data_IF_791135940610
#
_entry.id   IF_791135940610
#
_cell.length_a   1.000
_cell.length_b   1.000
_cell.length_c   1.000
_cell.angle_alpha   90.00
_cell.angle_beta   90.00
_cell.angle_gamma   90.00
#
_symmetry.space_group_name_H-M   'P 1'
#
loop_
_entity.id
_entity.type
_entity.pdbx_description
1 polymer ?
#
# COMPACT_ATOMS: atom_id res chain seq x y z
N UNK A 1 -21.01 1.22 -25.09
CA UNK A 1 -19.57 2.01 -25.66
C UNK A 1 -18.34 0.98 -25.01
N UNK A 2 -17.98 0.92 -26.92
CA UNK A 2 -17.16 -0.09 -27.30
C UNK A 2 -15.15 0.42 -26.51
N UNK A 3 -15.19 -0.72 -26.18
CA UNK A 3 -13.62 -1.19 -25.33
C UNK A 3 -12.51 -0.51 -26.33
N UNK A 4 -11.87 0.74 -26.34
CA UNK A 4 -11.10 1.30 -27.04
C UNK A 4 -9.73 -0.20 -27.86
N UNK A 5 -9.73 0.37 -28.40
CA UNK A 5 -9.26 -1.16 -29.26
C UNK A 5 -7.40 -1.12 -29.19
N UNK A 6 -6.94 -1.73 -28.25
CA UNK A 6 -5.30 -1.30 -28.32
C UNK A 6 -5.19 -2.88 -28.57
N UNK A 7 -3.65 -2.68 -29.01
CA UNK A 7 -2.85 -3.70 -29.37
C UNK A 7 -1.89 -3.87 -27.90
N UNK A 8 -0.85 -5.28 -28.07
CA UNK A 8 0.01 -5.49 -27.16
C UNK A 8 1.00 -4.23 -26.90
N UNK A 9 1.24 -4.05 -27.96
CA UNK A 9 2.48 -2.75 -28.37
C UNK A 9 2.73 -1.56 -28.20
N UNK A 10 0.96 -1.23 -28.23
CA UNK A 10 0.52 0.14 -27.74
C UNK A 10 1.00 -0.14 -26.15
N UNK A 11 0.27 -0.55 -25.58
CA UNK A 11 0.55 -0.61 -24.53
C UNK A 11 1.81 -1.08 -23.60
N UNK A 12 2.57 -1.48 -24.30
CA UNK A 12 4.32 -1.58 -23.95
C UNK A 12 5.18 -0.09 -24.36
N UNK A 13 4.78 0.60 -25.34
CA UNK A 13 5.21 1.56 -25.90
C UNK A 13 4.59 2.53 -25.39
N UNK A 14 3.34 2.72 -24.40
CA UNK A 14 2.93 3.94 -23.70
C UNK A 14 3.75 3.73 -22.23
N UNK A 15 4.22 1.81 -22.11
CA UNK A 15 4.23 2.16 -20.54
C UNK A 15 6.04 2.36 -20.44
N UNK A 16 6.88 2.30 -21.50
CA UNK A 16 7.95 2.50 -21.68
C UNK A 16 8.76 3.47 -22.34
N UNK A 17 9.39 4.12 -21.87
CA UNK A 17 10.09 5.20 -22.68
C UNK A 17 10.72 5.29 -23.73
N UNK A 18 10.79 6.27 -24.71
CA UNK A 18 10.67 5.96 -26.68
C UNK A 18 11.98 4.95 -26.66
N UNK A 19 11.58 3.99 -27.62
CA UNK A 19 12.54 3.75 -28.04
C UNK A 19 13.53 2.80 -27.11
N UNK A 20 13.11 2.47 -25.77
CA UNK A 20 13.52 1.63 -24.82
C UNK A 20 13.45 0.15 -24.31
N UNK A 21 11.99 0.23 -25.17
CA UNK A 21 11.29 -1.39 -25.23
C UNK A 21 12.44 -2.23 -25.76
N UNK A 22 12.37 -3.41 -25.68
CA UNK A 22 13.29 -4.65 -25.99
C UNK A 22 12.14 -6.29 -25.60
N UNK A 23 12.10 -6.57 -26.65
CA UNK A 23 10.64 -7.85 -26.51
C UNK A 23 11.88 -8.75 -26.41
N UNK A 24 11.58 -10.21 -25.53
CA UNK A 24 11.96 -10.91 -24.93
C UNK A 24 11.42 -12.02 -25.67
N UNK A 25 12.03 -13.43 -26.16
CA UNK A 25 11.07 -14.37 -26.83
C UNK A 25 10.15 -14.18 -27.88
N UNK A 26 10.39 -13.01 -28.58
CA UNK A 26 9.38 -12.70 -29.85
C UNK A 26 8.98 -13.59 -30.79
N UNK A 27 10.10 -15.05 -30.86
CA UNK A 27 9.83 -16.21 -31.93
C UNK A 27 8.82 -17.66 -31.02
N UNK A 28 8.87 -17.40 -29.95
CA UNK A 28 8.30 -18.11 -28.88
C UNK A 28 6.42 -18.20 -28.38
N UNK A 29 5.66 -18.83 -29.66
CA UNK A 29 4.48 -18.99 -30.68
C UNK A 29 3.51 -19.77 -29.93
N UNK A 30 2.59 -19.43 -29.37
CA UNK A 30 1.28 -20.72 -29.05
C UNK A 30 1.24 -21.52 -30.64
N UNK A 31 0.08 -22.73 -29.50
CA UNK A 31 -0.11 -23.42 -30.97
C UNK A 31 -0.98 -22.98 -31.92
N UNK A 32 -1.54 -21.33 -31.96
CA UNK A 32 -2.16 -20.21 -32.81
C UNK A 32 -1.19 -19.96 -33.65
N UNK A 33 0.50 -20.27 -33.64
CA UNK A 33 1.04 -19.47 -34.74
C UNK A 33 1.51 -17.94 -34.46
N UNK A 34 0.72 -17.51 -33.14
CA UNK A 34 0.86 -16.48 -33.13
C UNK A 34 1.87 -15.87 -31.35
N UNK A 35 1.77 -15.29 -31.46
CA UNK A 35 2.23 -14.22 -29.79
C UNK A 35 1.02 -14.39 -28.58
N UNK A 36 0.93 -15.70 -28.17
CA UNK A 36 -0.01 -15.21 -26.79
C UNK A 36 0.16 -14.47 -26.21
N UNK A 37 1.59 -13.83 -25.62
CA UNK A 37 1.56 -12.62 -25.07
C UNK A 37 3.37 -11.81 -25.71
N UNK A 38 3.05 -10.57 -25.89
CA UNK A 38 4.80 -10.08 -25.56
C UNK A 38 4.81 -10.01 -24.42
N UNK A 39 6.55 -10.48 -23.92
CA UNK A 39 7.10 -10.08 -22.65
C UNK A 39 8.24 -9.38 -23.23
N UNK A 40 9.19 -8.07 -22.32
CA UNK A 40 9.90 -7.75 -22.42
C UNK A 40 10.30 -6.42 -21.57
N UNK A 41 11.80 -6.33 -21.89
CA UNK A 41 11.82 -4.61 -20.89
C UNK A 41 12.84 -3.81 -21.54
N UNK A 42 12.76 -2.60 -20.36
CA UNK A 42 12.97 -1.06 -21.17
C UNK A 42 13.09 -0.43 -19.49
N UNK A 43 13.40 0.52 -20.20
CA UNK A 43 12.87 1.94 -18.76
C UNK A 43 11.77 2.46 -18.53
N UNK A 44 11.40 3.15 -17.50
CA UNK A 44 10.66 4.03 -17.10
C UNK A 44 10.93 4.67 -16.49
N UNK A 45 10.75 5.90 -16.84
CA UNK A 45 11.71 7.35 -16.26
C UNK A 45 13.12 7.21 -15.72
N UNK A 46 13.42 6.29 -17.07
CA UNK A 46 15.11 6.15 -16.64
C UNK A 46 15.03 5.24 -16.13
N UNK A 47 14.24 4.31 -15.48
CA UNK A 47 14.79 2.96 -14.28
C UNK A 47 14.21 1.66 -15.40
N UNK A 48 14.97 0.76 -14.67
CA UNK A 48 14.83 -0.56 -15.50
C UNK A 48 13.55 -1.01 -15.54
N UNK A 49 12.82 -1.77 -15.93
CA UNK A 49 11.56 -2.52 -15.15
C UNK A 49 11.11 -3.49 -16.59
N UNK A 50 10.77 -4.68 -16.23
CA UNK A 50 10.35 -5.87 -16.93
C UNK A 50 8.52 -5.30 -17.09
N UNK A 51 8.25 -5.54 -18.37
CA UNK A 51 6.50 -6.04 -18.71
C UNK A 51 6.26 -6.85 -19.14
N UNK A 52 4.69 -7.51 -19.24
CA UNK A 52 3.90 -8.46 -20.09
C UNK A 52 2.79 -8.37 -20.17
N UNK A 53 2.25 -8.27 -21.47
CA UNK A 53 1.06 -7.89 -21.67
C UNK A 53 0.17 -9.02 -22.24
N UNK A 54 -0.77 -9.78 -21.86
CA UNK A 54 -1.49 -10.59 -22.76
C UNK A 54 -2.60 -10.13 -23.87
N UNK A 55 -2.14 -10.91 -24.64
CA UNK A 55 -2.93 -10.79 -26.45
C UNK A 55 -4.25 -11.19 -26.65
N UNK A 56 -5.07 -9.65 -25.90
CA UNK A 56 -6.57 -10.30 -26.58
C UNK A 56 -7.17 -11.21 -27.59
N UNK A 57 -6.60 -10.22 -27.99
CA UNK A 57 -6.91 -11.08 -29.99
C UNK A 57 -6.65 -12.41 -29.98
N UNK A 58 -5.62 -12.77 -29.28
CA UNK A 58 -5.94 -14.49 -29.33
C UNK A 58 -6.47 -15.06 -28.48
N UNK A 59 -7.50 -15.90 -29.11
CA UNK A 59 -8.29 -16.52 -27.70
C UNK A 59 -8.90 -15.53 -26.57
N UNK A 60 -9.18 -14.34 -26.57
CA UNK A 60 -9.09 -13.89 -24.98
C UNK A 60 -8.45 -13.78 -24.40
N UNK A 61 -7.03 -14.35 -24.68
CA UNK A 61 -5.63 -13.93 -23.96
C UNK A 61 -5.74 -14.95 -23.16
N UNK A 62 -6.41 -16.03 -22.85
CA UNK A 62 -6.70 -17.65 -22.39
C UNK A 62 -5.20 -17.69 -22.10
N UNK A 63 -4.77 -18.35 -21.47
CA UNK A 63 -3.80 -18.18 -20.65
C UNK A 63 -3.03 -19.47 -20.63
N UNK A 64 -2.04 -20.27 -21.58
CA UNK A 64 -1.23 -20.84 -22.46
C UNK A 64 -0.18 -21.29 -21.75
N UNK A 65 0.75 -22.55 -21.92
CA UNK A 65 1.48 -23.19 -21.77
C UNK A 65 2.99 -22.17 -22.14
N UNK A 66 2.49 -21.60 -23.20
CA UNK A 66 3.51 -20.64 -23.96
C UNK A 66 3.95 -19.54 -23.69
N UNK A 67 2.66 -18.95 -23.10
CA UNK A 67 2.97 -17.49 -22.22
C UNK A 67 3.18 -18.03 -20.83
N UNK A 68 2.87 -18.99 -20.32
CA UNK A 68 3.74 -19.33 -18.74
C UNK A 68 5.20 -19.28 -19.23
N UNK A 69 5.57 -20.31 -20.42
CA UNK A 69 7.82 -19.57 -20.30
C UNK A 69 7.79 -18.73 -20.57
N UNK A 70 6.85 -17.89 -21.14
CA UNK A 70 7.61 -16.51 -21.38
C UNK A 70 7.50 -15.39 -20.00
N UNK A 71 6.85 -15.77 -19.28
CA UNK A 71 6.11 -15.01 -18.12
C UNK A 71 6.79 -15.25 -16.92
N UNK A 72 7.67 -16.68 -16.78
CA UNK A 72 7.91 -17.40 -16.19
C UNK A 72 9.49 -17.10 -16.52
N UNK A 73 9.67 -17.15 -17.57
CA UNK A 73 11.48 -16.52 -18.25
C UNK A 73 11.51 -14.98 -17.40
N UNK A 74 10.65 -14.06 -17.51
CA UNK A 74 10.66 -12.78 -17.19
C UNK A 74 11.32 -12.12 -15.56
N UNK A 75 9.93 -13.81 -15.27
CA UNK A 75 9.84 -13.59 -13.43
C UNK A 75 11.61 -13.68 -13.07
N UNK A 76 12.39 -14.84 -13.66
CA UNK A 76 13.95 -15.37 -13.58
C UNK A 76 15.09 -13.97 -13.42
N UNK A 77 14.19 -13.45 -14.64
CA UNK A 77 15.70 -12.43 -15.45
C UNK A 77 15.46 -10.97 -13.73
N UNK A 78 13.74 -10.72 -13.54
CA UNK A 78 13.57 -9.91 -12.87
C UNK A 78 14.14 -10.08 -11.35
N UNK A 79 14.22 -11.33 -11.08
CA UNK A 79 15.01 -11.71 -9.69
C UNK A 79 16.58 -11.72 -9.92
N UNK A 80 17.44 -11.86 -11.20
CA UNK A 80 18.28 -11.49 -11.56
C UNK A 80 19.03 -10.90 -11.43
N UNK A 81 17.82 -9.41 -12.04
CA UNK A 81 18.50 -7.79 -12.29
C UNK A 81 17.85 -7.05 -10.96
N UNK A 82 16.97 -7.53 -10.01
CA UNK A 82 16.71 -6.60 -9.08
C UNK A 82 15.28 -5.66 -9.83
N UNK A 83 14.87 -5.48 -10.69
CA UNK A 83 13.98 -4.56 -11.34
C UNK A 83 12.50 -5.09 -11.22
N UNK A 84 11.42 -4.13 -11.16
CA UNK A 84 10.13 -4.06 -11.16
C UNK A 84 9.39 -4.74 -11.94
N UNK A 85 8.12 -5.80 -11.87
CA UNK A 85 7.32 -6.68 -12.92
C UNK A 85 6.30 -5.90 -13.03
N UNK A 86 5.93 -5.68 -14.22
CA UNK A 86 4.06 -4.94 -14.75
C UNK A 86 3.50 -5.68 -15.40
N UNK A 87 2.98 -6.59 -14.97
CA UNK A 87 1.70 -7.24 -15.68
C UNK A 87 0.43 -6.78 -16.33
N UNK A 88 0.03 -6.97 -17.37
CA UNK A 88 -1.04 -6.15 -18.30
C UNK A 88 -1.89 -7.11 -18.53
N UNK A 89 -2.90 -7.33 -18.09
CA UNK A 89 -4.09 -8.54 -18.08
C UNK A 89 -5.21 -8.61 -19.18
N UNK A 90 -5.68 -9.37 -19.84
CA UNK A 90 -6.83 -9.81 -20.59
C UNK A 90 -6.67 -11.06 -20.65
N UNK A 91 -7.73 -11.78 -19.69
CA UNK A 91 -7.51 -13.45 -20.11
C UNK A 91 -8.93 -13.81 -19.34
N UNK A 92 -9.49 -14.46 -20.71
CA UNK A 92 -10.96 -15.02 -20.43
C UNK A 92 -10.73 -16.48 -19.47
N UNK A 93 -9.24 -16.61 -18.72
CA UNK A 93 -9.34 -18.61 -18.10
C UNK A 93 -7.96 -18.90 -18.42
N UNK A 94 -8.00 -19.89 -18.86
CA UNK A 94 -6.83 -20.93 -19.59
C UNK A 94 -7.41 -22.03 -20.66
N UNK A 95 -6.45 -21.99 -21.75
CA UNK A 95 -6.78 -23.10 -22.86
C UNK A 95 -6.95 -24.41 -21.91
N UNK A 96 -7.81 -24.99 -22.43
CA UNK A 96 -8.32 -25.72 -21.86
C UNK A 96 -7.97 -27.11 -22.54
N UNK A 97 -7.80 -27.30 -23.92
CA UNK A 97 -7.33 -28.27 -24.67
C UNK A 97 -5.71 -28.47 -24.21
N UNK A 98 -5.07 -27.81 -23.39
CA UNK A 98 -3.69 -27.84 -22.56
C UNK A 98 -4.08 -28.75 -21.52
N UNK A 99 -4.97 -28.95 -21.26
CA UNK A 99 -5.40 -30.21 -19.55
C UNK A 99 -4.23 -29.57 -18.99
N UNK A 100 -3.52 -30.64 -18.50
CA UNK A 100 -2.59 -30.83 -16.99
C UNK A 100 -1.53 -29.54 -17.03
N UNK A 101 -0.90 -29.45 -18.46
CA UNK A 101 -0.02 -28.45 -18.82
C UNK A 101 -0.32 -26.97 -18.69
N UNK A 102 -1.87 -26.94 -18.64
CA UNK A 102 -1.98 -25.47 -18.01
C UNK A 102 -1.83 -25.03 -16.25
N UNK A 103 -2.61 -26.63 -15.82
CA UNK A 103 -2.13 -26.32 -14.31
C UNK A 103 -0.93 -26.40 -13.91
N UNK A 104 0.37 -26.80 -14.39
CA UNK A 104 1.50 -26.70 -14.19
C UNK A 104 1.88 -25.21 -14.76
N UNK A 105 1.51 -24.71 -15.58
CA UNK A 105 2.06 -23.18 -16.28
C UNK A 105 1.40 -22.61 -15.18
N UNK A 106 0.15 -22.22 -14.94
CA UNK A 106 -0.36 -21.31 -13.71
C UNK A 106 0.65 -21.47 -11.94
N UNK A 107 0.74 -22.49 -12.02
CA UNK A 107 1.57 -23.03 -10.48
C UNK A 107 2.60 -22.43 -10.57
N UNK A 108 3.73 -22.68 -11.97
CA UNK A 108 5.07 -22.05 -11.90
C UNK A 108 4.89 -20.45 -11.82
N UNK A 109 3.64 -20.10 -12.41
CA UNK A 109 4.11 -18.23 -12.30
C UNK A 109 3.23 -18.07 -11.19
N UNK A 110 2.53 -18.74 -10.32
CA UNK A 110 2.22 -18.37 -9.18
C UNK A 110 3.72 -18.47 -8.27
N UNK A 111 4.16 -19.51 -8.59
CA UNK A 111 5.57 -19.74 -7.66
C UNK A 111 6.66 -19.07 -7.41
N UNK A 112 6.53 -18.32 -9.07
CA UNK A 112 7.60 -17.34 -9.24
C UNK A 112 7.68 -16.26 -8.43
N UNK A 113 5.96 -15.85 -8.71
CA UNK A 113 5.37 -14.77 -8.34
C UNK A 113 5.91 -14.12 -6.99
N UNK A 114 5.23 -15.43 -6.36
CA UNK A 114 5.69 -15.47 -4.51
C UNK A 114 6.80 -15.51 -4.39
N UNK A 115 8.03 -16.58 -4.88
CA UNK A 115 9.54 -15.57 -5.11
C UNK A 115 10.23 -14.11 -5.22
N UNK A 116 9.18 -13.52 -5.84
CA UNK A 116 9.99 -11.90 -6.31
C UNK A 116 8.64 -11.15 -4.98
N UNK A 117 8.23 -11.40 -4.52
CA UNK A 117 7.42 -10.83 -3.59
C UNK A 117 8.39 -10.26 -2.54
N UNK A 118 8.46 -9.01 -2.03
CA UNK A 118 9.35 -8.17 -1.18
C UNK A 118 10.88 -8.27 -1.98
N UNK A 119 10.71 -8.49 -2.84
CA UNK A 119 12.29 -8.68 -3.30
C UNK A 119 12.52 -7.36 -5.28
N UNK A 120 11.37 -7.93 -5.63
CA UNK A 120 10.83 -6.13 -6.57
C UNK A 120 9.31 -5.95 -6.71
N UNK A 121 9.28 -4.91 -6.92
CA UNK A 121 7.61 -4.43 -6.91
C UNK A 121 7.08 -4.86 -7.87
N UNK A 122 5.97 -5.69 -7.62
CA UNK A 122 5.05 -6.53 -8.26
C UNK A 122 3.70 -5.54 -8.28
N UNK A 123 3.65 -4.91 -9.82
CA UNK A 123 2.15 -4.43 -10.04
C UNK A 123 1.42 -4.90 -10.94
N UNK A 124 -0.25 -5.43 -11.13
CA UNK A 124 -1.39 -5.80 -12.22
C UNK A 124 -1.86 -4.65 -12.54
N UNK A 125 -1.93 -5.29 -13.88
CA UNK A 125 -2.71 -4.16 -14.57
C UNK A 125 -3.67 -4.49 -15.29
N UNK A 126 -5.23 -4.48 -14.58
CA UNK A 126 -6.56 -5.30 -15.08
C UNK A 126 -6.75 -4.32 -16.84
N UNK A 127 -6.41 -4.83 -17.78
CA UNK A 127 -7.42 -3.88 -18.87
C UNK A 127 -8.52 -4.60 -19.56
N UNK A 128 -8.92 -5.53 -18.98
CA UNK A 128 -10.19 -6.21 -19.70
C UNK A 128 -10.54 -7.20 -18.98
N UNK A 129 -11.32 -8.45 -19.14
CA UNK A 129 -11.90 -9.75 -18.24
C UNK A 129 -10.47 -10.13 -18.12
N UNK A 130 -10.41 -10.75 -16.78
CA UNK A 130 -9.29 -11.62 -16.31
C UNK A 130 -9.59 -12.21 -15.28
N UNK A 131 -10.31 -13.68 -15.54
CA UNK A 131 -10.62 -14.55 -15.33
C UNK A 131 -10.29 -15.77 -14.50
N UNK A 132 -11.14 -16.26 -13.65
CA UNK A 132 -10.49 -18.24 -13.22
C UNK A 132 -9.28 -17.86 -12.41
N UNK A 133 -7.91 -19.04 -12.70
CA UNK A 133 -7.19 -19.24 -12.14
C UNK A 133 -6.09 -17.58 -12.45
N UNK A 134 -5.94 -17.57 -13.84
CA UNK A 134 -5.48 -15.65 -14.12
C UNK A 134 -5.86 -14.86 -13.05
N UNK A 135 -6.86 -14.50 -12.72
CA UNK A 135 -7.62 -13.73 -11.34
C UNK A 135 -6.12 -14.01 -10.23
N UNK A 136 -6.19 -15.14 -9.83
CA UNK A 136 -5.26 -15.19 -8.72
C UNK A 136 -3.78 -15.02 -8.77
N UNK A 137 -3.57 -15.22 -10.12
CA UNK A 137 -2.00 -14.60 -10.71
C UNK A 137 -2.04 -12.87 -10.16
N UNK A 138 -2.75 -12.39 -11.24
CA UNK A 138 -3.59 -10.97 -11.17
C UNK A 138 -3.29 -10.34 -9.98
N UNK A 139 -4.19 -11.10 -8.64
CA UNK A 139 -4.26 -10.72 -7.69
C UNK A 139 -2.88 -10.78 -6.63
N UNK A 140 -1.92 -11.94 -7.10
CA UNK A 140 -0.69 -12.27 -6.19
C UNK A 140 0.12 -10.95 -6.47
N UNK A 141 0.16 -9.53 -6.85
CA UNK A 141 1.03 -8.72 -7.05
C UNK A 141 0.86 -7.48 -5.93
N UNK A 142 1.67 -6.63 -5.34
CA UNK A 142 1.52 -5.53 -4.43
C UNK A 142 1.05 -4.71 -4.70
N UNK A 143 0.35 -4.38 -6.17
CA UNK A 143 -0.89 -3.43 -6.01
C UNK A 143 -1.57 -3.58 -7.53
N UNK A 144 -2.85 -3.49 -7.54
CA UNK A 144 -3.61 -4.14 -8.49
C UNK A 144 -4.80 -2.89 -8.95
N UNK A 145 -4.17 -2.05 -10.61
CA UNK A 145 -4.84 -0.96 -11.30
C UNK A 145 -5.79 -1.65 -12.07
N UNK A 146 -7.00 -1.54 -12.05
CA UNK A 146 -8.06 -1.76 -12.75
C UNK A 146 -8.31 -1.15 -13.84
N UNK A 147 -8.73 -1.22 -15.01
CA UNK A 147 -9.55 -0.32 -15.94
C UNK A 147 -10.80 -0.43 -15.69
N UNK A 148 -11.62 0.80 -15.82
CA UNK A 148 -13.09 0.84 -15.07
C UNK A 148 -14.08 -0.34 -15.50
N UNK A 149 -13.90 -0.68 -16.91
CA UNK A 149 -15.13 -1.84 -17.44
C UNK A 149 -14.36 -2.96 -16.99
N UNK A 150 -13.09 -3.42 -16.93
CA UNK A 150 -12.39 -4.50 -16.57
C UNK A 150 -13.25 -5.31 -15.39
N UNK A 151 -12.93 -6.56 -15.25
CA UNK A 151 -13.44 -7.71 -14.44
C UNK A 151 -12.40 -8.34 -13.86
N UNK A 152 -12.10 -8.85 -12.94
CA UNK A 152 -11.46 -9.54 -11.97
C UNK A 152 -12.22 -10.71 -11.18
N UNK A 153 -12.21 -11.75 -11.48
CA UNK A 153 -13.07 -13.10 -10.40
C UNK A 153 -12.34 -14.26 -10.71
N UNK A 154 -12.20 -15.02 -9.69
CA UNK A 154 -11.83 -16.59 -9.95
C UNK A 154 -12.76 -17.37 -10.95
N UNK A 155 -14.50 -17.11 -10.41
CA UNK A 155 -15.96 -17.45 -10.58
C UNK A 155 -15.90 -16.52 -11.81
N UNK A 156 -16.35 -17.46 -12.72
CA UNK A 156 -16.43 -16.90 -14.05
C UNK A 156 -18.28 -16.37 -14.26
N UNK A 157 -18.86 -16.84 -13.19
CA UNK A 157 -20.08 -16.10 -13.33
C UNK A 157 -21.01 -15.56 -12.40
N UNK A 158 -19.59 -15.43 -11.11
CA UNK A 158 -20.00 -14.08 -9.95
C UNK A 158 -20.82 -13.08 -10.17
N UNK A 159 -21.76 -12.54 -9.34
CA UNK A 159 -22.20 -11.38 -8.94
C UNK A 159 -21.33 -10.27 -8.99
N UNK A 160 -19.86 -10.32 -8.36
CA UNK A 160 -18.96 -9.40 -8.19
C UNK A 160 -17.60 -9.52 -8.66
N UNK A 161 -17.57 -9.05 -9.56
CA UNK A 161 -16.40 -9.07 -10.58
C UNK A 161 -16.26 -7.53 -10.97
N UNK A 162 -15.99 -7.16 -11.05
CA UNK A 162 -16.57 -5.35 -11.19
C UNK A 162 -14.97 -4.59 -10.99
N UNK A 163 -14.33 -3.57 -11.38
CA UNK A 163 -13.59 -2.95 -11.23
C UNK A 163 -14.22 -2.47 -9.81
N UNK A 164 -15.23 -1.94 -9.56
CA UNK A 164 -15.55 -1.31 -8.33
C UNK A 164 -15.78 -2.02 -7.53
N UNK A 165 -16.71 -3.50 -7.39
CA UNK A 165 -16.16 -4.34 -6.41
C UNK A 165 -15.40 -4.78 -6.00
N UNK A 166 -13.94 -4.80 -6.89
CA UNK A 166 -12.33 -4.99 -6.64
C UNK A 166 -12.02 -4.07 -5.79
N UNK A 167 -12.46 -2.67 -6.14
CA UNK A 167 -12.15 -1.55 -4.97
C UNK A 167 -12.47 -1.58 -3.50
N UNK A 168 -13.89 -1.54 -3.74
CA UNK A 168 -14.54 -2.32 -2.40
C UNK A 168 -14.06 -2.92 -1.56
N UNK A 169 -13.41 -4.61 -1.80
CA UNK A 169 -13.16 -5.54 -1.35
C UNK A 169 -11.33 -5.24 -1.46
N UNK A 170 -11.12 -4.58 -1.44
CA UNK A 170 -9.59 -3.78 -1.11
C UNK A 170 -8.90 -4.87 -2.28
N UNK A 171 -9.28 -5.13 -3.06
CA UNK A 171 -8.28 -6.27 -4.33
C UNK A 171 -7.71 -4.81 -4.87
N UNK A 172 -8.66 -4.57 -5.74
CA UNK A 172 -8.08 -2.95 -6.45
C UNK A 172 -7.55 -2.38 -5.88
N UNK A 173 -6.54 -1.73 -6.23
CA UNK A 173 -5.45 -0.28 -5.44
C UNK A 173 -6.21 1.08 -6.24
N UNK A 174 -6.74 1.11 -7.36
CA UNK A 174 -7.35 2.09 -8.53
C UNK A 174 -8.10 1.54 -9.51
N UNK A 175 -9.22 2.23 -10.11
CA UNK A 175 -9.81 2.58 -11.17
C UNK A 175 -9.45 3.15 -11.99
N UNK A 176 -9.19 3.25 -13.22
CA UNK A 176 -8.80 4.41 -14.34
C UNK A 176 -9.61 4.18 -15.38
N UNK A 177 -10.23 5.49 -16.51
CA UNK A 177 -10.54 5.57 -17.38
C UNK A 177 -9.64 5.36 -18.85
N UNK A 178 -9.66 4.35 -19.41
CA UNK A 178 -8.54 3.78 -20.70
C UNK A 178 -7.32 2.96 -20.09
N UNK A 179 -6.80 2.45 -20.89
CA UNK A 179 -5.62 1.74 -20.60
C UNK A 179 -4.53 2.79 -20.17
N UNK A 180 -4.45 4.32 -21.10
CA UNK A 180 -3.30 4.93 -20.95
C UNK A 180 -3.53 5.54 -19.75
N UNK A 181 -4.43 5.80 -19.07
CA UNK A 181 -4.87 6.22 -17.40
C UNK A 181 -4.24 5.17 -16.50
N UNK A 182 -4.47 3.75 -16.95
CA UNK A 182 -4.05 2.47 -16.43
C UNK A 182 -2.33 2.66 -16.16
N UNK A 183 -1.96 2.90 -17.47
CA UNK A 183 -0.22 2.72 -17.94
C UNK A 183 0.59 4.18 -17.12
N UNK A 184 -0.64 4.87 -16.94
CA UNK A 184 -0.06 6.19 -16.06
C UNK A 184 0.27 6.03 -14.40
N UNK A 185 -1.03 5.70 -14.04
CA UNK A 185 -1.04 4.99 -12.50
C UNK A 185 -0.35 4.35 -12.56
N UNK A 186 0.68 3.15 -13.54
CA UNK A 186 1.64 1.99 -12.78
C UNK A 186 2.89 2.79 -12.93
N UNK A 187 3.21 3.92 -13.84
CA UNK A 187 4.51 4.79 -13.80
C UNK A 187 3.96 5.70 -12.63
N UNK A 188 3.02 5.90 -12.32
CA UNK A 188 3.07 6.79 -11.24
C UNK A 188 3.54 6.22 -9.82
N UNK A 189 2.91 5.04 -9.86
CA UNK A 189 3.33 4.45 -8.58
C UNK A 189 4.66 3.59 -8.32
N UNK A 190 5.31 3.06 -9.80
CA UNK A 190 6.69 3.19 -9.56
C UNK A 190 7.65 3.81 -9.14
N UNK A 191 7.34 5.55 -9.67
CA UNK A 191 8.27 6.47 -9.26
C UNK A 191 8.15 6.69 -6.78
N UNK A 192 7.77 6.28 -6.56
CA UNK A 192 7.73 6.16 -5.04
C UNK A 192 8.66 4.65 -4.56
N UNK A 193 8.69 3.68 -5.73
CA UNK A 193 9.53 2.89 -5.50
C UNK A 193 10.71 2.43 -5.62
N UNK A 194 11.53 2.02 -4.92
CA UNK A 194 12.47 1.37 -5.36
C UNK A 194 12.64 0.62 -6.08
N UNK A 195 13.97 -0.06 -6.80
CA UNK A 195 13.78 -1.13 -8.36
C UNK A 195 13.74 -2.38 -7.77
N UNK A 196 14.49 -2.45 -6.34
CA UNK A 196 14.44 -3.57 -5.50
C UNK A 196 14.49 -3.67 -4.03
N UNK A 197 14.70 -4.41 -3.29
CA UNK A 197 14.45 -4.08 -1.56
C UNK A 197 15.97 -4.04 -0.92
N UNK A 198 17.17 -4.22 -1.95
CA UNK A 198 18.35 -3.86 -1.88
C UNK A 198 18.73 -2.17 -2.07
N UNK A 199 18.44 -1.22 -2.76
CA UNK A 199 18.21 0.31 -2.73
C UNK A 199 17.66 0.70 -2.66
N UNK A 200 17.77 1.97 -2.43
CA UNK A 200 16.85 3.12 -2.15
C UNK A 200 16.10 3.48 -3.02
N UNK A 201 14.59 3.54 -2.60
CA UNK A 201 13.24 4.43 -3.14
C UNK A 201 14.36 6.03 -3.53
N UNK A 202 13.66 6.14 -5.24
CA UNK A 202 14.44 7.42 -5.52
C UNK A 202 14.02 8.69 -5.01
N UNK A 203 15.01 9.70 -5.03
CA UNK A 203 14.47 10.98 -4.42
C UNK A 203 14.45 12.21 -5.49
N UNK A 204 13.48 12.89 -5.36
CA UNK A 204 13.36 14.42 -6.35
C UNK A 204 13.44 15.50 -5.71
N UNK A 205 13.34 16.13 -6.52
CA UNK A 205 13.59 17.79 -6.08
C UNK A 205 12.46 18.18 -5.29
N UNK A 206 12.24 18.46 -3.95
CA UNK A 206 11.38 19.43 -3.29
C UNK A 206 10.50 20.25 -3.53
N UNK A 207 9.32 20.23 -3.59
CA UNK A 207 8.33 21.76 -3.50
C UNK A 207 7.42 21.46 -2.48
N UNK A 208 7.67 22.31 -1.17
CA UNK A 208 6.97 22.20 -0.29
C UNK A 208 5.61 22.82 -0.71
N UNK A 209 4.53 21.90 0.01
CA UNK A 209 3.03 22.06 -0.16
C UNK A 209 2.84 23.13 0.76
N UNK A 210 2.35 24.90 0.32
CA UNK A 210 1.19 24.64 1.60
C UNK A 210 0.12 24.98 1.21
N UNK A 211 -0.18 24.44 2.72
CA UNK A 211 -1.63 23.16 2.71
C UNK A 211 -2.72 24.17 3.37
N UNK A 212 -4.27 23.97 3.18
CA UNK A 212 -5.20 24.11 4.16
C UNK A 212 -4.76 23.72 5.57
N UNK A 213 -5.49 24.17 6.56
CA UNK A 213 -5.31 23.69 8.06
C UNK A 213 -5.89 22.42 8.12
N UNK A 214 -6.92 21.72 7.59
CA UNK A 214 -7.69 20.49 8.17
C UNK A 214 -7.45 19.44 7.05
N UNK A 215 -6.44 19.26 6.38
CA UNK A 215 -5.71 17.93 5.78
C UNK A 215 -4.42 17.97 6.16
N UNK A 216 -4.05 17.47 7.44
CA UNK A 216 -2.53 17.38 7.77
C UNK A 216 -1.26 16.87 7.06
N UNK A 217 -1.64 15.58 6.34
CA UNK A 217 -0.89 15.45 5.35
C UNK A 217 -0.32 16.22 4.36
N UNK A 218 -1.03 17.03 3.96
CA UNK A 218 -0.58 18.33 2.96
C UNK A 218 0.24 19.08 3.58
N UNK A 219 0.26 19.24 5.02
CA UNK A 219 1.37 20.03 5.69
C UNK A 219 2.74 19.62 5.41
N UNK A 220 3.20 18.58 5.22
CA UNK A 220 4.35 18.17 5.42
C UNK A 220 4.56 17.20 3.98
N UNK A 221 3.72 17.19 3.17
CA UNK A 221 3.82 16.39 1.71
C UNK A 221 4.70 17.63 1.37
N UNK A 222 5.33 17.03 -0.01
CA UNK A 222 5.74 18.35 -1.30
C UNK A 222 4.18 18.05 -2.13
N UNK A 223 4.43 19.33 -2.95
CA UNK A 223 2.91 19.61 -3.67
C UNK A 223 2.74 18.76 -4.63
N UNK A 224 1.16 18.19 -5.04
CA UNK A 224 1.38 17.30 -5.43
C UNK A 224 1.72 15.66 -5.57
N UNK A 225 2.79 15.73 -4.43
CA UNK A 225 3.01 14.32 -4.00
C UNK A 225 2.13 13.26 -3.52
N UNK A 226 1.22 13.29 -3.15
CA UNK A 226 0.07 12.17 -2.24
C UNK A 226 -0.75 11.38 -3.24
N UNK A 227 -0.46 10.07 -3.74
CA UNK A 227 -1.19 9.48 -3.96
C UNK A 227 -2.18 8.30 -2.95
N UNK A 228 -3.20 8.84 -2.96
CA UNK A 228 -4.12 7.83 -2.13
C UNK A 228 -4.06 6.19 -2.96
N UNK A 229 -4.07 5.37 -2.04
CA UNK A 229 -3.96 3.84 -2.41
C UNK A 229 -4.99 3.23 -1.62
N UNK A 230 -6.16 2.44 -2.56
CA UNK A 230 -7.20 1.46 -2.10
C UNK A 230 -8.06 2.84 -1.47
N UNK A 231 -8.57 3.88 -2.45
CA UNK A 231 -9.93 4.65 -2.05
C UNK A 231 -11.07 4.02 -1.88
N UNK A 232 -12.34 3.75 -0.93
CA UNK A 232 -13.17 2.94 -0.85
C UNK A 232 -12.93 1.69 -0.13
N UNK A 233 -11.84 1.24 -0.05
CA UNK A 233 -11.88 0.17 0.97
C UNK A 233 -11.22 0.66 2.50
N UNK A 234 -11.51 -0.20 3.61
CA UNK A 234 -10.93 -0.04 4.70
C UNK A 234 -11.62 1.70 5.55
N UNK A 235 -12.64 2.17 5.24
CA UNK A 235 -12.83 3.98 5.34
C UNK A 235 -13.11 3.46 7.05
N UNK A 236 -12.79 4.76 7.77
CA UNK A 236 -12.10 6.09 7.58
C UNK A 236 -10.74 5.77 7.23
N UNK A 237 -10.06 4.73 7.63
CA UNK A 237 -8.27 5.01 7.19
C UNK A 237 -8.23 5.49 5.85
N UNK A 238 -7.15 5.89 5.50
CA UNK A 238 -6.34 6.46 4.29
C UNK A 238 -4.97 5.90 4.43
N UNK A 239 -5.03 5.15 3.04
CA UNK A 239 -3.45 4.64 3.08
C UNK A 239 -2.75 5.74 1.63
N UNK A 240 -1.30 5.83 1.41
CA UNK A 240 -1.23 6.97 0.26
C UNK A 240 0.38 6.54 0.41
N UNK A 241 1.03 6.49 -0.54
CA UNK A 241 2.64 7.43 -0.59
C UNK A 241 2.31 9.24 -0.75
N UNK A 242 3.50 9.57 -0.64
CA UNK A 242 3.74 10.52 -0.71
C UNK A 242 5.49 11.31 -0.98
N UNK A 243 5.96 12.30 -0.66
CA UNK A 243 7.18 13.01 -0.81
C UNK A 243 7.45 13.94 0.61
N UNK A 244 8.05 13.65 1.33
CA UNK A 244 8.49 14.70 1.94
C UNK A 244 10.45 15.42 1.83
N UNK A 245 9.72 16.19 1.45
CA UNK A 245 12.15 16.66 0.98
C UNK A 245 12.53 15.86 0.15
N UNK A 246 11.29 15.39 -0.90
CA UNK A 246 11.60 14.49 -2.16
C UNK A 246 12.07 13.16 -1.87
N UNK A 247 11.96 12.70 -0.15
CA UNK A 247 12.14 11.22 -0.15
C UNK A 247 10.29 10.90 -0.33
N UNK A 248 10.41 9.58 -0.65
CA UNK A 248 9.34 8.52 -0.40
C UNK A 248 8.82 8.02 0.25
N UNK A 249 7.56 8.37 1.14
CA UNK A 249 6.98 8.27 2.12
C UNK A 249 5.92 7.11 2.15
N UNK A 250 5.73 6.11 2.73
CA UNK A 250 4.23 6.16 3.39
C UNK A 250 3.47 6.40 4.61
N UNK A 251 2.40 6.92 3.68
CA UNK A 251 1.36 7.64 5.15
C UNK A 251 0.14 6.92 5.42
N UNK A 252 -0.30 6.74 6.65
CA UNK A 252 -1.34 6.01 7.21
C UNK A 252 -1.75 7.33 7.93
N UNK A 253 -3.27 7.33 7.40
CA UNK A 253 -4.13 8.42 8.65
C UNK A 253 -5.37 7.52 8.77
N UNK A 254 -4.78 7.82 10.20
CA UNK A 254 -6.89 7.42 10.83
C UNK A 254 -7.36 8.67 11.22
N UNK A 255 -8.90 8.76 11.18
CA UNK A 255 -9.63 9.97 10.88
C UNK A 255 -10.77 9.29 12.18
N UNK A 256 -10.31 9.34 13.50
CA UNK A 256 -11.17 9.55 14.01
C UNK A 256 -11.89 8.35 14.81
N UNK A 257 -12.23 8.14 15.81
CA UNK A 257 -12.81 6.68 16.05
C UNK A 257 -12.55 5.33 16.24
N UNK A 258 -13.40 4.53 15.25
CA UNK A 258 -13.26 3.03 15.33
C UNK A 258 -12.37 2.81 13.89
N UNK A 259 -10.84 1.61 14.08
CA UNK A 259 -10.27 0.81 13.07
C UNK A 259 -11.21 -0.68 13.25
N UNK A 260 -11.68 -0.50 11.72
CA UNK A 260 -12.52 -1.70 11.31
C UNK A 260 -11.48 -3.06 11.35
N UNK A 261 -11.73 -3.76 10.29
CA UNK A 261 -11.26 -5.12 10.50
C UNK A 261 -10.62 -5.00 8.90
N UNK A 262 -11.11 -4.01 8.05
CA UNK A 262 -10.82 -3.99 6.34
C UNK A 262 -9.63 -2.62 6.35
N UNK A 263 -9.81 -2.16 7.78
CA UNK A 263 -9.04 -0.47 7.70
C UNK A 263 -7.43 -1.20 8.26
N UNK A 264 -7.65 -2.16 9.47
CA UNK A 264 -6.63 -2.87 9.78
C UNK A 264 -5.98 -3.71 8.63
N UNK A 265 -6.40 -4.48 8.16
CA UNK A 265 -5.90 -5.13 7.29
C UNK A 265 -5.55 -4.23 6.01
N UNK A 266 -5.84 -3.31 5.18
CA UNK A 266 -5.05 -2.06 4.84
C UNK A 266 -3.97 -1.44 5.35
N UNK A 267 -3.96 -1.05 6.51
CA UNK A 267 -2.98 -0.63 7.20
C UNK A 267 -2.19 -1.45 6.87
N UNK A 268 -1.96 -2.75 7.35
CA UNK A 268 -1.16 -3.83 7.67
C UNK A 268 -0.35 -4.48 6.08
N UNK A 269 -0.68 -4.17 5.04
CA UNK A 269 -0.49 -4.27 3.49
C UNK A 269 0.44 -3.30 2.92
N UNK A 270 0.00 -2.11 3.93
CA UNK A 270 0.93 -0.89 3.47
C UNK A 270 2.28 -0.80 4.72
N UNK A 271 2.08 -0.88 5.76
CA UNK A 271 3.16 -1.46 6.63
C UNK A 271 3.85 -2.55 5.69
N UNK A 272 3.86 -3.76 5.68
CA UNK A 272 4.35 -4.50 5.30
C UNK A 272 5.05 -4.37 3.91
N UNK A 273 4.05 -3.24 3.24
CA UNK A 273 4.87 -3.29 1.65
C UNK A 273 6.10 -1.97 1.89
N UNK A 274 5.76 -0.91 2.82
CA UNK A 274 6.71 0.32 2.73
C UNK A 274 7.87 -0.61 3.64
N UNK A 275 7.87 -1.37 4.31
CA UNK A 275 9.33 -2.41 5.39
C UNK A 275 9.55 -3.18 4.24
N UNK A 276 9.31 -3.75 3.55
CA UNK A 276 9.89 -4.70 2.62
C UNK A 276 10.86 -3.80 1.46
N UNK A 277 10.34 -2.52 1.30
CA UNK A 277 11.07 -1.69 0.31
C UNK A 277 11.78 -0.65 1.28
N UNK A 278 11.61 -0.43 2.44
CA UNK A 278 12.69 0.18 3.47
C UNK A 278 11.88 1.78 2.88
N UNK A 279 11.07 2.02 2.98
CA UNK A 279 10.13 2.95 2.61
C UNK A 279 9.58 3.56 4.05
N UNK A 280 10.18 4.85 3.99
CA UNK A 280 9.76 5.50 5.84
C UNK A 280 7.88 5.72 5.45
N UNK A 281 7.71 5.27 7.25
CA UNK A 281 6.43 5.30 7.51
C UNK A 281 5.87 6.42 8.43
N UNK A 282 5.35 7.22 8.17
CA UNK A 282 4.80 7.93 9.12
C UNK A 282 2.87 7.54 8.76
N UNK A 283 2.33 7.52 10.77
CA UNK A 283 1.37 7.52 10.70
C UNK A 283 0.65 8.66 11.63
N UNK A 284 -0.53 9.16 11.10
CA UNK A 284 -1.12 10.17 11.60
C UNK A 284 -2.47 9.68 12.37
N UNK A 285 -2.39 9.89 13.60
CA UNK A 285 -3.29 8.79 14.82
C UNK A 285 -4.03 9.87 15.13
N UNK A 286 -5.19 9.41 14.92
CA UNK A 286 -6.63 9.76 15.87
C UNK A 286 -7.42 8.67 15.86
N UNK A 287 -7.92 7.88 17.24
CA UNK A 287 -8.68 6.55 17.10
C UNK A 287 -8.16 6.08 18.33
N UNK A 288 -9.95 5.65 18.43
CA UNK A 288 -10.05 5.02 20.03
C UNK A 288 -9.97 3.62 20.21
N UNK A 289 -10.52 2.56 19.12
CA UNK A 289 -10.48 1.40 19.33
C UNK A 289 -10.12 0.55 18.18
N UNK A 290 -9.68 -0.66 17.95
CA UNK A 290 -10.04 -1.58 17.30
C UNK A 290 -11.44 -2.27 17.24
N UNK A 291 -12.26 -3.04 16.38
CA UNK A 291 -13.05 -3.60 16.28
C UNK A 291 -12.66 -5.29 16.69
N UNK A 292 -12.17 -5.34 15.71
CA UNK A 292 -11.51 -7.05 15.20
C UNK A 292 -10.65 -7.27 15.82
N UNK A 293 -10.27 -8.30 16.75
CA UNK A 293 -8.91 -8.69 17.28
C UNK A 293 -7.74 -9.35 16.31
N UNK A 294 -8.49 -9.93 15.46
CA UNK A 294 -8.24 -11.07 14.77
C UNK A 294 -7.00 -9.78 13.40
N UNK A 295 -7.79 -9.32 12.83
CA UNK A 295 -7.11 -8.08 12.19
C UNK A 295 -6.19 -6.72 12.87
N UNK A 296 -6.44 -6.55 14.21
CA UNK A 296 -5.65 -5.67 14.61
C UNK A 296 -4.41 -6.65 15.51
N UNK A 297 -4.51 -8.11 15.34
CA UNK A 297 -3.46 -8.53 15.93
C UNK A 297 -2.34 -8.33 14.78
N UNK A 298 -2.92 -8.87 13.52
CA UNK A 298 -1.73 -8.84 12.33
C UNK A 298 -1.27 -7.36 11.72
N UNK A 299 -2.04 -6.71 12.77
CA UNK A 299 -1.43 -4.88 12.19
C UNK A 299 -0.63 -4.62 13.26
N UNK A 300 -0.97 -5.01 14.58
CA UNK A 300 0.57 -4.75 15.67
C UNK A 300 1.66 -5.59 15.34
N UNK A 301 1.07 -6.55 14.48
CA UNK A 301 2.83 -7.72 14.56
C UNK A 301 3.41 -7.00 13.08
N UNK A 302 2.27 -6.58 12.44
CA UNK A 302 3.09 -5.27 10.71
C UNK A 302 3.77 -4.92 11.43
N UNK A 303 3.42 -3.99 12.38
CA UNK A 303 3.94 -2.84 12.95
C UNK A 303 5.56 -3.01 13.43
N UNK A 304 5.14 -4.15 14.87
CA UNK A 304 6.58 -4.69 15.91
C UNK A 304 7.28 -5.18 14.84
N UNK A 305 7.31 -5.98 13.51
CA UNK A 305 8.13 -6.87 12.72
C UNK A 305 8.46 -5.72 11.81
N UNK A 306 8.43 -4.58 11.65
CA UNK A 306 8.99 -3.43 10.54
C UNK A 306 9.96 -3.08 10.84
N UNK A 307 10.86 -3.00 10.21
CA UNK A 307 12.18 -2.24 9.88
C UNK A 307 12.22 -1.28 9.57
N UNK A 308 11.73 -0.61 8.47
CA UNK A 308 11.77 0.41 8.04
C UNK A 308 11.57 1.76 9.25
N UNK A 309 12.21 3.17 8.49
CA UNK A 309 11.82 4.13 9.63
C UNK A 309 10.67 4.26 9.86
N UNK A 310 9.96 4.49 11.61
CA UNK A 310 8.44 4.60 11.21
C UNK A 310 7.82 6.26 12.48
N UNK A 311 7.47 7.17 11.98
CA UNK A 311 7.11 8.23 12.93
C UNK A 311 6.08 8.29 13.20
N UNK A 312 5.36 8.13 14.28
CA UNK A 312 3.65 8.32 14.28
C UNK A 312 3.54 10.18 14.98
N UNK A 313 2.66 10.41 14.22
CA UNK A 313 2.04 12.16 14.52
C UNK A 313 0.68 11.69 15.30
N UNK A 314 0.58 11.97 16.76
CA UNK A 314 -0.62 12.21 17.25
C UNK A 314 -1.68 13.20 17.11
N UNK A 315 -2.34 12.98 16.14
CA UNK A 315 -3.66 14.53 15.37
C UNK A 315 -4.62 14.46 16.43
N UNK A 316 -5.39 13.83 17.08
CA UNK A 316 -6.36 13.76 17.93
C UNK A 316 -6.13 12.59 18.95
N UNK A 317 -7.06 11.83 19.12
CA UNK A 317 -6.94 11.05 20.63
C UNK A 317 -6.12 9.47 20.52
N UNK A 318 -5.61 8.76 20.63
CA UNK A 318 -4.63 7.34 20.58
C UNK A 318 -5.16 7.01 22.33
N UNK A 319 -6.04 6.15 21.88
CA UNK A 319 -6.42 5.19 23.57
C UNK A 319 -6.03 3.56 23.16
N UNK A 320 -5.03 3.32 24.42
CA UNK A 320 -4.96 2.19 24.62
C UNK A 320 -4.07 1.17 23.47
N UNK A 321 -4.90 0.13 23.09
CA UNK A 321 -3.92 -0.63 21.76
C UNK A 321 -3.63 0.08 20.75
N UNK A 322 -4.73 1.44 20.31
CA UNK A 322 -4.57 2.14 19.55
C UNK A 322 -3.03 3.05 19.48
N UNK A 323 -2.85 3.44 20.44
CA UNK A 323 -1.49 3.99 21.15
C UNK A 323 -0.51 2.69 20.73
N UNK A 324 -0.70 2.28 21.37
CA UNK A 324 0.12 0.40 21.73
C UNK A 324 0.82 0.50 20.02
N UNK A 325 -0.18 -0.03 19.31
CA UNK A 325 -0.10 -0.54 17.84
C UNK A 325 0.57 0.74 16.81
N UNK A 326 0.09 2.13 16.95
CA UNK A 326 -0.08 2.61 15.98
C UNK A 326 1.54 4.19 16.10
N UNK A 327 1.40 4.29 17.81
CA UNK A 327 2.21 5.38 18.23
C UNK A 327 3.51 5.22 19.40
N UNK A 328 3.50 3.82 19.84
CA UNK A 328 3.94 3.24 21.03
C UNK A 328 5.22 2.90 20.59
N UNK A 329 6.66 4.11 21.16
CA UNK A 329 7.36 3.66 21.24
C UNK A 329 8.49 1.96 21.07
N UNK A 330 7.43 1.74 22.18
CA UNK A 330 7.44 0.23 22.64
C UNK A 330 7.13 -0.71 21.54
N UNK A 331 6.38 -0.51 21.23
CA UNK A 331 5.81 -1.49 20.06
C UNK A 331 6.66 -1.03 18.75
N UNK A 332 7.61 -0.21 18.50
CA UNK A 332 8.61 -0.12 17.28
C UNK A 332 8.17 1.34 16.96
N UNK A 333 7.43 2.34 17.00
CA UNK A 333 7.72 3.84 16.94
C UNK A 333 9.32 4.33 17.08
N UNK A 334 10.18 4.66 16.31
CA UNK A 334 11.06 5.32 16.25
C UNK A 334 10.80 6.67 16.92
N UNK A 335 9.81 7.49 16.11
CA UNK A 335 10.07 8.96 17.27
C UNK A 335 8.20 9.00 17.23
N UNK A 336 7.85 9.79 18.12
CA UNK A 336 6.79 10.03 18.38
C UNK A 336 6.04 11.25 18.76
N UNK A 337 5.60 12.08 17.62
CA UNK A 337 5.00 13.23 17.52
C UNK A 337 3.64 13.63 17.94
N UNK A 338 2.87 14.82 19.02
CA UNK A 338 1.76 15.26 19.04
C UNK A 338 1.65 16.40 18.91
N UNK A 339 0.23 17.13 18.20
CA UNK A 339 -0.11 17.99 17.84
C UNK A 339 -0.38 18.38 19.57
N UNK A 340 -0.40 19.80 19.86
CA UNK A 340 -0.91 20.54 21.25
C UNK A 340 -2.32 20.03 21.67
N UNK A 341 -3.40 19.70 20.75
CA UNK A 341 -4.75 19.49 21.38
C UNK A 341 -4.86 17.58 21.31
N UNK A 342 -3.66 17.05 21.48
CA UNK A 342 -4.07 15.59 21.20
C UNK A 342 -3.97 14.93 22.53
N UNK A 343 -4.62 13.50 22.22
CA UNK A 343 -5.09 13.18 23.97
C UNK A 343 -4.52 11.80 23.74
N UNK A 344 -3.76 11.53 24.85
CA UNK A 344 -3.27 9.65 24.77
C UNK A 344 -3.92 9.31 26.13
N UNK A 345 -4.47 8.10 26.17
CA UNK A 345 -4.92 7.56 27.43
C UNK A 345 -5.36 5.56 27.46
N UNK A 346 -5.38 5.35 28.71
CA UNK A 346 -5.01 4.00 28.34
C UNK A 346 -6.39 3.16 28.41
N UNK A 347 -7.61 4.09 28.60
CA UNK A 347 -8.75 3.77 28.28
C UNK A 347 -9.63 5.15 27.44
N UNK A 348 -11.06 4.54 27.14
CA UNK A 348 -11.69 5.55 26.96
C UNK A 348 -11.77 7.36 27.44
N UNK A 349 -11.00 8.15 27.05
CA UNK A 349 -10.60 9.37 27.81
C UNK A 349 -11.54 9.98 29.24
N UNK A 350 -12.88 9.76 28.61
CA UNK A 350 -13.82 10.02 29.63
C UNK A 350 -14.07 9.28 30.90
N UNK A 351 -14.09 7.45 30.54
CA UNK A 351 -14.03 6.80 31.72
C UNK A 351 -13.05 6.60 32.19
N UNK A 352 -11.90 6.80 31.63
CA UNK A 352 -10.40 7.32 32.56
C UNK A 352 -10.61 8.57 33.54
N UNK A 353 -11.01 9.54 33.05
CA UNK A 353 -11.57 10.29 34.31
C UNK A 353 -12.50 10.28 34.91
N UNK A 354 -13.45 9.26 34.99
CA UNK A 354 -14.20 8.67 35.87
C UNK A 354 -13.60 7.67 37.15
N UNK A 355 -12.76 6.91 36.54
CA UNK A 355 -12.46 6.08 37.01
C UNK A 355 -11.21 6.24 38.15
N UNK A 356 -10.38 7.40 37.55
CA UNK A 356 -9.13 7.74 38.54
C UNK A 356 -9.66 9.17 39.44
N UNK A 357 -11.00 10.09 39.18
CA UNK A 357 -11.22 10.95 39.72
C UNK A 357 -12.79 10.36 40.28
N UNK A 358 -12.91 9.72 41.01
CA UNK A 358 -14.45 9.35 41.53
C UNK A 358 -14.95 10.51 41.85
N UNK A 359 -14.66 11.58 42.35
CA UNK A 359 -15.15 13.08 42.78
C UNK A 359 -16.26 13.67 41.38
N UNK A 360 -15.81 12.71 40.20
CA UNK A 360 -16.97 13.24 39.13
C UNK A 360 -18.13 12.59 39.05
N UNK A 361 -18.11 11.08 39.47
CA UNK A 361 -19.33 10.25 39.68
C UNK A 361 -19.87 10.75 40.59
N UNK A 362 -19.55 11.79 41.42
CA UNK A 362 -20.64 12.07 43.01
C UNK A 362 -20.81 13.46 42.53
N UNK A 363 -20.61 14.32 41.73
CA UNK A 363 -20.84 15.79 40.92
C UNK A 363 -22.31 15.67 39.82
N UNK A 364 -22.91 16.48 40.16
CA UNK A 364 -24.59 16.54 39.46
C UNK A 364 -23.86 16.21 38.09
N UNK A 365 -25.49 15.74 37.17
CA UNK A 365 -24.94 15.28 36.16
C UNK A 365 -24.70 15.85 35.18
N UNK A 366 -25.17 17.31 35.14
CA UNK A 366 -24.85 18.77 34.39
C UNK A 366 -23.59 18.97 34.38
N UNK A 367 -22.80 19.02 35.69
CA UNK A 367 -21.42 18.99 36.02
C UNK A 367 -20.62 17.80 35.30
N UNK A 368 -20.98 16.94 35.37
CA UNK A 368 -19.88 15.32 34.92
C UNK A 368 -19.10 15.55 33.79
N UNK A 369 -20.05 15.71 32.74
CA UNK A 369 -18.91 16.00 31.79
C UNK A 369 -17.77 17.13 31.19
N UNK A 370 -18.15 18.32 31.94
CA UNK A 370 -17.48 19.54 32.24
C UNK A 370 -15.84 18.92 33.06
N UNK A 371 -16.33 18.77 34.10
CA UNK A 371 -15.10 17.53 35.21
C UNK A 371 -14.91 16.69 34.41
N UNK A 372 -15.03 16.15 33.86
CA UNK A 372 -14.25 15.07 32.93
C UNK A 372 -13.59 15.44 32.01
N UNK A 373 -14.11 16.32 31.18
CA UNK A 373 -13.13 17.50 30.07
C UNK A 373 -12.26 17.59 30.29
N UNK A 374 -12.34 18.98 31.80
CA UNK A 374 -11.26 19.35 32.76
C UNK A 374 -10.09 17.94 33.20
N UNK A 375 -10.64 17.20 33.46
CA UNK A 375 -9.76 15.82 34.36
C UNK A 375 -8.95 15.47 33.16
N UNK A 376 -9.66 14.98 31.84
CA UNK A 376 -8.67 14.54 30.59
C UNK A 376 -7.95 15.93 29.79
N UNK A 377 -7.90 16.74 30.10
CA UNK A 377 -6.65 17.75 29.35
C UNK A 377 -6.05 18.22 30.49
N UNK A 378 -6.28 17.99 32.18
CA UNK A 378 -4.90 18.66 32.80
C UNK A 378 -3.94 17.05 33.17
N UNK A 379 -4.47 15.90 33.13
CA UNK A 379 -3.85 14.46 33.03
C UNK A 379 -3.59 13.57 31.73
N UNK A 380 -4.36 13.62 30.70
CA UNK A 380 -4.06 13.16 29.56
C UNK A 380 -3.79 13.68 28.22
N UNK A 381 -3.43 15.14 28.72
CA UNK A 381 -3.45 15.80 27.09
C UNK A 381 -1.65 15.01 27.04
N UNK A 382 -1.62 15.69 25.23
CA UNK A 382 -0.51 15.34 25.07
C UNK A 382 1.01 16.06 25.82
N UNK A 383 1.17 17.16 26.22
CA UNK A 383 1.68 17.76 27.17
C UNK A 383 2.40 16.70 28.51
N UNK A 384 1.04 16.00 28.73
CA UNK A 384 1.46 15.15 30.11
C UNK A 384 1.96 13.80 29.55
N UNK A 385 1.33 13.89 28.49
CA UNK A 385 2.19 12.16 27.79
C UNK A 385 3.50 12.24 27.87
N UNK A 386 4.02 13.83 27.50
CA UNK A 386 5.90 13.92 27.16
C UNK A 386 6.33 14.26 28.13
N UNK A 387 5.65 14.96 28.94
CA UNK A 387 6.61 14.80 30.59
C UNK A 387 6.58 13.90 31.09
N UNK A 388 5.83 12.72 30.74
CA UNK A 388 5.89 11.51 31.04
C UNK A 388 6.66 10.33 30.41
N UNK A 389 7.62 10.75 29.15
CA UNK A 389 8.33 10.33 28.39
C UNK A 389 7.47 9.56 27.52
N UNK A 390 5.93 9.51 26.99
CA UNK A 390 5.53 8.92 25.66
C UNK A 390 5.04 9.61 24.71
N UNK A 391 5.54 10.73 24.44
CA UNK A 391 5.85 11.64 23.39
C UNK A 391 6.96 12.02 22.97
N UNK A 392 8.09 11.97 22.24
CA UNK A 392 9.25 12.36 21.86
C UNK A 392 9.21 13.87 22.07
N UNK A 393 8.01 14.86 21.22
CA UNK A 393 8.17 16.15 20.52
C UNK A 393 6.45 16.82 20.69
N UNK A 394 6.40 18.05 21.49
CA UNK A 394 4.89 18.57 20.77
C UNK A 394 5.45 19.57 19.33
N UNK A 395 4.01 19.66 18.65
CA UNK A 395 4.73 20.15 17.40
C UNK A 395 3.17 20.78 17.02
N UNK A 396 3.76 22.04 16.25
CA UNK A 396 2.36 22.74 16.05
C UNK A 396 2.23 22.23 14.53
N UNK A 397 0.83 22.41 13.85
CA UNK A 397 0.91 22.12 12.46
C UNK A 397 1.79 22.63 11.49
N UNK A 398 2.36 24.15 11.83
CA UNK A 398 2.66 24.77 10.84
C UNK A 398 4.36 24.19 10.89
N UNK A 399 4.65 23.72 12.19
CA UNK A 399 6.35 23.28 12.20
C UNK A 399 6.44 21.93 12.00
N UNK A 400 5.29 20.97 11.41
CA UNK A 400 5.36 19.72 11.53
C UNK A 400 6.17 19.00 10.56
N UNK A 401 6.33 19.99 9.31
CA UNK A 401 7.14 19.57 8.24
C UNK A 401 8.30 19.27 8.25
N UNK A 402 9.11 20.58 9.13
CA UNK A 402 10.58 20.60 9.60
C UNK A 402 10.67 19.53 10.41
N UNK A 403 9.90 18.87 11.27
CA UNK A 403 10.33 17.95 12.29
C UNK A 403 10.29 16.76 11.28
N UNK A 404 9.38 16.65 10.80
CA UNK A 404 9.21 15.17 9.76
C UNK A 404 9.91 15.26 8.96
N UNK A 405 10.78 16.22 7.94
CA UNK A 405 12.40 16.42 7.56
C UNK A 405 13.46 15.60 8.20
N UNK A 406 13.39 16.17 9.35
CA UNK A 406 14.73 15.94 10.45
C UNK A 406 14.68 14.64 10.52
N UNK A 407 13.58 14.12 11.05
CA UNK A 407 13.47 12.73 11.34
C UNK A 407 13.33 12.03 10.68
N UNK A 408 13.37 11.97 8.89
CA UNK A 408 13.57 11.16 7.81
C UNK A 408 15.03 11.40 7.49
N UNK A 409 15.27 12.39 7.90
CA UNK A 409 17.52 12.42 7.34
C UNK A 409 17.87 11.76 8.70
N UNK A 410 17.55 11.75 9.75
CA UNK A 410 18.22 10.93 10.98
C UNK A 410 17.90 9.65 11.11
N UNK A 411 16.77 9.08 10.46
CA UNK A 411 16.56 7.72 10.63
C UNK A 411 16.40 6.96 9.21
N UNK A 412 17.10 7.47 7.91
CA UNK A 412 17.33 6.82 6.71
C UNK A 412 18.52 6.39 7.23
N UNK A 413 19.66 6.30 7.51
CA UNK A 413 20.74 5.28 8.22
C UNK A 413 20.08 4.34 9.44
N UNK A 414 19.24 4.34 9.69
CA UNK A 414 18.48 2.99 10.59
C UNK A 414 19.17 1.56 10.28
N UNK A 415 19.39 0.91 11.13
CA UNK A 415 19.56 -0.11 11.04
C UNK A 415 19.34 -0.65 11.80
N UNK A 416 18.43 -2.22 11.86
CA UNK A 416 17.80 -3.03 12.81
C UNK A 416 18.29 -4.46 12.92
N UNK A 417 19.22 -4.77 13.65
CA UNK A 417 19.92 -6.27 13.87
C UNK A 417 18.60 -7.28 14.41
N UNK A 418 17.94 -8.11 13.70
CA UNK A 418 17.25 -9.10 13.72
C UNK A 418 17.64 -10.37 13.53
N UNK A 419 17.03 -11.49 14.36
CA UNK A 419 17.45 -12.41 14.47
C UNK A 419 16.62 -13.47 13.20
N UNK A 420 17.24 -13.97 12.17
CA UNK A 420 16.63 -14.45 10.94
C UNK A 420 15.36 -15.11 11.31
N UNK A 421 13.95 -15.27 10.68
CA UNK A 421 12.93 -16.04 11.06
C UNK A 421 12.75 -15.83 9.26
N UNK A 422 11.54 -16.83 8.94
CA UNK A 422 11.31 -17.10 7.86
C UNK A 422 9.89 -16.69 7.68
N UNK A 423 9.00 -16.06 8.43
CA UNK A 423 7.62 -15.80 8.73
C UNK A 423 7.40 -15.26 10.06
N UNK A 424 6.59 -14.66 10.28
CA UNK A 424 5.52 -14.02 11.38
C UNK A 424 4.42 -15.53 11.08
N UNK A 425 3.97 -15.58 12.22
CA UNK A 425 2.60 -16.22 12.20
C UNK A 425 1.57 -16.08 13.18
N UNK A 426 1.58 -14.93 13.00
CA UNK A 426 0.61 -13.94 13.07
C UNK A 426 -0.31 -13.13 11.54
N UNK A 427 0.07 -14.02 10.59
CA UNK A 427 -0.33 -13.53 9.19
C UNK A 427 -1.70 -13.72 9.04
#
# INVERSE_FOLDING_TARGET
MGVEKYSSYDVLNAFFDEGSFMETDAYLKGESGEAEAVTGYGTVEGVMAYAFVQNADICGGAMSKAQSVKITKLYDLALKTGAPVIGFYHSVGGRLEQKYELLSAYGEILRKSSKLSGIVPQISVVLGNCMGTSALIAAAADYIIMEKNAALSVDTIGEKTSAQDNLENGIASFICEGYEACVDKAKALLGYFPANNLEPAPAFESVPAYAEPDKLPKYFADEGSILCVGGGYGEPVCTAFGRVSGYPVGIIVTKGGVISADSAKKMAKHVRFCDAFSIPLITIVDAEKFVDLSSASKLISAYADATAPKIAVISGTAVGAVYIALAGSTSGADLVYALNDAVVSPVAPKAAAFILDSSIADAPVAEQDEKAMAFVKANLSAVKAAEDGYIDDIVDTESIRDRLVGAIEILMSKRVSTLPKKHSTTV
#
